data_IF_129706066388
#
_entry.id   IF_129706066388
#
_cell.length_a   1.000
_cell.length_b   1.000
_cell.length_c   1.000
_cell.angle_alpha   90.00
_cell.angle_beta   90.00
_cell.angle_gamma   90.00
#
_symmetry.space_group_name_H-M   'P 1'
#
loop_
_entity.id
_entity.type
_entity.pdbx_description
1 polymer ?
#
# COMPACT_ATOMS: atom_id res chain seq x y z
N UNK A 1 -20.48 21.68 12.36
CA UNK A 1 -19.46 21.38 11.17
C UNK A 1 -18.08 22.25 12.17
N UNK A 2 -18.01 23.23 13.08
CA UNK A 2 -16.53 23.27 13.60
C UNK A 2 -16.43 22.07 14.47
N UNK A 3 -16.99 21.32 15.18
CA UNK A 3 -17.16 20.38 16.85
C UNK A 3 -16.27 19.16 15.21
N UNK A 4 -16.91 18.97 14.83
CA UNK A 4 -16.77 17.45 13.78
C UNK A 4 -15.74 17.76 12.99
N UNK A 5 -14.83 19.30 12.73
CA UNK A 5 -13.56 19.29 11.97
C UNK A 5 -12.76 19.42 13.23
N UNK A 6 -12.90 19.84 13.98
CA UNK A 6 -12.47 20.14 15.14
C UNK A 6 -11.64 18.72 15.89
N UNK A 7 -12.78 17.60 15.69
CA UNK A 7 -12.06 16.33 16.12
C UNK A 7 -11.58 15.67 15.17
N UNK A 8 -11.80 15.83 13.81
CA UNK A 8 -11.49 15.10 12.70
C UNK A 8 -9.60 16.05 12.64
N UNK A 9 -9.46 17.53 13.30
CA UNK A 9 -7.91 17.60 13.41
C UNK A 9 -6.99 17.49 14.41
N UNK A 10 -7.80 16.67 15.33
CA UNK A 10 -7.25 16.34 16.92
C UNK A 10 -6.58 14.64 15.90
N UNK A 11 -7.74 13.99 15.44
CA UNK A 11 -7.69 12.72 15.12
C UNK A 11 -6.20 12.67 14.50
N UNK A 12 -5.99 13.49 13.67
CA UNK A 12 -5.22 13.55 12.37
C UNK A 12 -3.86 13.70 13.20
N UNK A 13 -3.72 15.05 14.41
CA UNK A 13 -2.51 15.10 15.56
C UNK A 13 -2.21 13.84 16.50
N UNK A 14 -3.32 12.93 16.23
CA UNK A 14 -2.99 11.14 17.32
C UNK A 14 -2.43 10.72 16.47
N UNK A 15 -2.98 10.47 15.04
CA UNK A 15 -2.26 9.56 13.92
C UNK A 15 -0.56 10.47 14.28
N UNK A 16 -0.61 11.48 13.78
CA UNK A 16 1.01 11.74 13.70
C UNK A 16 2.03 11.62 14.61
N UNK A 17 1.47 11.53 16.37
CA UNK A 17 2.06 11.17 17.27
C UNK A 17 2.42 9.68 18.08
N UNK A 18 1.05 8.99 16.78
CA UNK A 18 1.91 7.25 16.99
C UNK A 18 3.09 6.86 16.11
N UNK A 19 3.41 5.71 17.00
CA UNK A 19 4.65 5.07 16.50
C UNK A 19 4.69 4.83 15.26
N UNK A 20 3.51 4.19 14.61
CA UNK A 20 3.10 3.36 13.61
C UNK A 20 3.13 4.22 12.69
N UNK A 21 3.17 5.72 12.76
CA UNK A 21 3.05 7.10 11.96
C UNK A 21 4.57 7.19 11.28
N UNK A 22 4.86 7.42 12.75
CA UNK A 22 6.78 7.72 12.83
C UNK A 22 7.42 6.48 12.12
N UNK A 23 7.02 5.30 12.32
CA UNK A 23 7.91 4.53 12.13
C UNK A 23 7.59 4.33 10.36
N UNK A 24 6.86 4.42 9.44
CA UNK A 24 6.03 4.55 8.49
C UNK A 24 7.09 5.56 7.95
N UNK A 25 7.10 6.99 8.15
CA UNK A 25 7.89 7.75 7.50
C UNK A 25 9.50 7.87 7.63
N UNK A 26 9.78 7.15 8.73
CA UNK A 26 11.23 6.94 8.78
C UNK A 26 11.54 6.13 7.43
N UNK A 27 11.09 4.73 7.30
CA UNK A 27 11.39 3.52 6.62
C UNK A 27 10.81 4.56 4.80
N UNK A 28 10.23 4.92 4.70
CA UNK A 28 10.26 5.61 3.75
C UNK A 28 11.08 6.23 3.17
N UNK A 29 11.62 7.34 4.39
CA UNK A 29 12.61 8.18 3.97
C UNK A 29 13.98 7.39 3.92
N UNK A 30 13.92 6.35 4.13
CA UNK A 30 15.25 5.53 4.33
C UNK A 30 14.78 4.61 2.89
N UNK A 31 13.96 4.37 2.83
CA UNK A 31 14.00 3.64 1.06
C UNK A 31 14.26 4.76 -0.10
N UNK A 32 13.45 5.73 -0.25
CA UNK A 32 14.03 6.80 -1.05
C UNK A 32 15.29 7.09 -0.74
N UNK A 33 15.79 7.53 -0.02
CA UNK A 33 17.61 7.25 0.15
C UNK A 33 18.23 6.36 -0.93
N UNK A 34 17.86 5.11 -0.26
CA UNK A 34 18.51 3.84 -1.32
C UNK A 34 18.35 4.17 -2.47
N UNK A 35 19.69 4.67 -3.38
CA UNK A 35 19.72 4.94 -4.82
C UNK A 35 19.63 3.55 -5.29
N UNK A 36 20.40 2.40 -4.80
CA UNK A 36 20.46 1.39 -5.89
C UNK A 36 18.69 0.31 -5.37
N UNK A 37 18.34 0.89 -4.27
CA UNK A 37 16.72 0.10 -4.70
C UNK A 37 16.19 1.02 -5.42
N UNK A 38 16.21 2.36 -5.36
CA UNK A 38 15.25 3.42 -6.78
C UNK A 38 15.84 3.11 -7.77
N UNK A 39 17.23 2.55 -8.68
CA UNK A 39 17.69 2.06 -9.74
C UNK A 39 16.58 0.76 -10.02
N UNK A 40 16.61 -0.20 -9.05
CA UNK A 40 15.77 -1.29 -9.64
C UNK A 40 14.26 -1.41 -9.53
N UNK A 41 14.11 -0.47 -8.70
CA UNK A 41 12.51 0.11 -8.71
C UNK A 41 12.41 0.82 -9.93
N UNK A 42 13.14 1.49 -10.80
CA UNK A 42 12.57 1.96 -11.72
C UNK A 42 12.74 1.04 -13.15
N UNK A 43 13.89 0.35 -12.64
CA UNK A 43 14.23 -1.20 -14.01
C UNK A 43 13.11 -1.97 -14.28
N UNK A 44 12.25 -2.23 -12.95
CA UNK A 44 11.18 -2.92 -12.59
C UNK A 44 10.25 -2.89 -13.08
N UNK A 45 9.75 -1.05 -13.09
CA UNK A 45 8.51 -0.51 -13.59
C UNK A 45 8.52 -0.75 -15.09
N UNK A 46 9.95 -0.10 -15.80
CA UNK A 46 10.44 -0.23 -17.56
C UNK A 46 9.89 -1.45 -17.87
N UNK A 47 10.64 -2.41 -16.89
CA UNK A 47 10.34 -3.63 -17.67
C UNK A 47 9.62 -4.34 -17.84
N UNK A 48 8.29 -4.51 -16.83
CA UNK A 48 6.60 -4.24 -16.57
C UNK A 48 6.00 -3.60 -17.60
N UNK A 49 6.57 -2.47 -18.14
CA UNK A 49 6.02 -1.60 -19.01
C UNK A 49 6.09 -2.28 -20.67
N UNK A 50 7.44 -2.64 -20.71
CA UNK A 50 7.79 -3.35 -21.92
C UNK A 50 6.79 -4.53 -21.80
N UNK A 51 7.51 -5.26 -20.95
CA UNK A 51 5.96 -6.52 -20.88
C UNK A 51 4.64 -6.53 -21.40
N UNK A 52 4.26 -5.57 -20.67
CA UNK A 52 2.70 -5.17 -21.09
C UNK A 52 2.56 -4.72 -22.82
N UNK A 53 3.00 -3.75 -23.24
CA UNK A 53 3.39 -3.52 -24.48
C UNK A 53 3.77 -4.75 -25.68
N UNK A 54 4.39 -5.45 -24.81
CA UNK A 54 4.54 -6.70 -26.21
C UNK A 54 3.82 -7.97 -25.96
N UNK A 55 2.96 -8.00 -24.73
CA UNK A 55 2.08 -9.30 -24.65
C UNK A 55 0.21 -8.55 -25.39
N UNK A 56 0.39 -7.24 -25.02
CA UNK A 56 -0.76 -6.48 -26.06
C UNK A 56 -0.86 -6.61 -27.95
N UNK A 57 0.50 -6.81 -28.02
CA UNK A 57 0.21 -6.96 -29.36
C UNK A 57 -0.25 -7.85 -30.29
N UNK A 58 -0.67 -8.08 -31.10
CA UNK A 58 -1.13 -9.55 -32.21
C UNK A 58 -0.32 -10.61 -32.01
N UNK A 59 -0.84 -11.80 -31.60
CA UNK A 59 -0.34 -13.02 -31.32
C UNK A 59 1.02 -13.10 -32.33
N UNK A 60 0.69 -12.65 -34.06
CA UNK A 60 1.27 -13.20 -34.97
C UNK A 60 2.77 -11.45 -35.07
N UNK A 61 2.76 -11.05 -33.98
CA UNK A 61 3.50 -9.78 -33.95
C UNK A 61 4.41 -9.66 -32.75
N UNK A 62 4.19 -10.77 -31.89
CA UNK A 62 4.50 -11.31 -30.10
C UNK A 62 6.11 -12.01 -30.59
N UNK A 63 7.34 -11.16 -29.93
CA UNK A 63 8.50 -12.26 -29.95
C UNK A 63 8.29 -12.81 -28.50
N UNK A 64 8.20 -14.80 -28.71
CA UNK A 64 8.16 -14.99 -27.60
C UNK A 64 9.27 -15.22 -26.63
N UNK A 65 10.82 -15.18 -27.76
CA UNK A 65 12.12 -15.31 -26.87
C UNK A 65 12.14 -13.51 -25.66
N UNK A 66 11.33 -12.86 -26.27
CA UNK A 66 11.76 -11.23 -25.79
C UNK A 66 10.64 -11.38 -24.48
N UNK A 67 9.98 -11.40 -24.58
CA UNK A 67 8.50 -12.04 -23.46
C UNK A 67 9.07 -12.97 -22.71
N UNK A 68 9.98 -14.33 -22.83
CA UNK A 68 10.77 -14.58 -21.85
C UNK A 68 11.59 -14.16 -21.43
N UNK A 69 12.70 -13.28 -22.29
CA UNK A 69 13.39 -12.37 -21.47
C UNK A 69 13.31 -11.51 -20.33
N UNK A 70 12.25 -10.61 -20.71
CA UNK A 70 11.27 -9.88 -19.81
C UNK A 70 10.93 -10.71 -18.56
N UNK A 71 10.34 -11.38 -18.35
CA UNK A 71 9.63 -12.31 -17.45
C UNK A 71 10.65 -13.00 -16.70
N UNK A 72 11.99 -13.25 -16.55
CA UNK A 72 12.89 -13.73 -16.00
C UNK A 72 13.51 -12.17 -15.95
N UNK A 73 13.94 -10.76 -15.88
CA UNK A 73 14.33 -9.80 -15.16
C UNK A 73 13.34 -9.32 -14.61
N UNK A 74 12.26 -8.96 -15.29
CA UNK A 74 10.90 -8.78 -14.02
C UNK A 74 11.20 -9.70 -12.84
N UNK A 75 11.45 -11.03 -12.93
CA UNK A 75 11.20 -12.41 -11.55
C UNK A 75 12.33 -11.39 -10.80
N UNK A 76 14.14 -11.52 -11.44
CA UNK A 76 15.20 -11.27 -10.81
C UNK A 76 14.65 -10.21 -9.89
N UNK A 77 14.38 -8.82 -10.39
CA UNK A 77 14.00 -7.37 -10.15
C UNK A 77 13.47 -7.97 -9.29
N UNK A 78 12.40 -8.19 -8.84
CA UNK A 78 11.17 -8.71 -8.23
C UNK A 78 11.80 -9.28 -6.61
N UNK A 79 12.48 -10.05 -6.73
CA UNK A 79 13.40 -10.98 -5.75
C UNK A 79 14.31 -9.97 -5.16
N UNK A 80 15.36 -9.42 -5.99
CA UNK A 80 15.67 -8.39 -5.47
C UNK A 80 15.83 -7.21 -4.17
N UNK A 81 14.60 -6.77 -5.25
CA UNK A 81 13.36 -5.70 -4.54
C UNK A 81 13.38 -5.95 -3.14
N UNK A 82 12.75 -6.96 -3.03
CA UNK A 82 11.37 -8.04 -1.90
C UNK A 82 13.12 -8.07 -0.75
N UNK A 83 14.11 -8.21 -1.20
CA UNK A 83 15.31 -9.15 -0.81
C UNK A 83 16.17 -8.14 0.01
N UNK A 84 15.91 -6.51 -0.29
CA UNK A 84 16.14 -5.41 0.37
C UNK A 84 15.43 -4.74 1.43
N UNK A 85 16.77 -4.94 2.68
CA UNK A 85 16.24 -4.15 3.72
C UNK A 85 15.33 -3.61 3.83
N UNK A 86 15.35 -1.87 3.12
CA UNK A 86 14.98 -0.91 3.37
C UNK A 86 13.75 -0.68 2.62
N UNK A 87 13.56 -2.00 1.66
CA UNK A 87 11.86 -2.20 1.48
C UNK A 87 11.20 -3.08 1.92
N UNK A 88 11.92 -4.06 2.66
CA UNK A 88 11.17 -4.75 3.52
C UNK A 88 10.73 -4.23 4.93
N UNK A 89 11.50 -3.11 5.34
CA UNK A 89 11.51 -2.10 6.82
C UNK A 89 9.79 -1.07 6.16
N UNK A 90 9.96 -0.93 4.56
CA UNK A 90 8.67 0.05 4.68
C UNK A 90 7.68 -0.90 4.23
N UNK A 91 7.77 -1.97 3.21
CA UNK A 91 6.35 -2.89 3.35
C UNK A 91 5.90 -2.72 4.67
N UNK A 92 6.53 -3.15 5.70
CA UNK A 92 6.22 -3.76 6.98
C UNK A 92 5.68 -2.10 7.64
N UNK A 93 5.91 -1.64 7.81
CA UNK A 93 5.76 0.02 7.99
C UNK A 93 4.63 0.37 7.65
N UNK A 94 4.29 0.43 6.25
CA UNK A 94 3.03 0.57 5.56
C UNK A 94 1.86 -0.11 5.93
N UNK A 95 2.00 -1.82 6.06
CA UNK A 95 1.21 -2.67 6.19
C UNK A 95 0.53 -1.91 7.80
N UNK A 96 1.29 -1.91 8.72
CA UNK A 96 0.73 -1.56 10.40
C UNK A 96 0.06 -0.12 10.17
N UNK A 97 0.83 0.80 9.09
CA UNK A 97 -0.10 2.20 8.97
C UNK A 97 -1.36 2.79 8.04
N UNK A 98 -1.24 0.92 7.39
CA UNK A 98 -2.71 0.91 6.87
C UNK A 98 -4.02 0.34 7.72
N UNK A 99 -3.41 -0.33 8.33
CA UNK A 99 -4.03 -1.56 9.19
C UNK A 99 -4.57 -0.22 10.70
N UNK A 100 -3.97 0.67 10.74
CA UNK A 100 -4.38 1.64 11.59
C UNK A 100 -5.51 2.67 11.01
N UNK A 101 -5.23 2.66 9.35
CA UNK A 101 -6.21 3.88 9.18
C UNK A 101 -7.59 2.82 8.94
N UNK A 102 -7.56 1.93 8.59
CA UNK A 102 -8.87 0.74 8.56
C UNK A 102 -9.64 0.74 9.75
N UNK A 103 -9.00 0.94 11.02
CA UNK A 103 -9.30 0.92 11.89
C UNK A 103 -10.07 1.87 11.97
N UNK A 104 -9.41 2.95 11.79
CA UNK A 104 -10.33 4.39 11.91
C UNK A 104 -11.32 4.80 11.22
N UNK A 105 -11.55 4.00 9.55
CA UNK A 105 -12.42 4.24 9.02
C UNK A 105 -13.44 3.13 9.45
N UNK A 106 -13.09 2.11 10.04
CA UNK A 106 -14.01 1.16 10.37
C UNK A 106 -14.76 1.77 11.52
N UNK A 107 -14.21 2.39 12.51
CA UNK A 107 -15.26 3.51 13.74
C UNK A 107 -15.79 4.08 13.27
N UNK A 108 -15.15 5.25 12.58
CA UNK A 108 -16.33 6.46 11.85
C UNK A 108 -17.67 5.75 11.20
N UNK A 109 -17.14 4.70 10.29
CA UNK A 109 -18.28 4.08 9.53
C UNK A 109 -19.23 3.77 10.52
N UNK A 110 -19.44 2.87 11.36
CA UNK A 110 -19.82 2.68 12.41
C UNK A 110 -20.93 3.86 13.20
N UNK A 111 -20.18 4.62 13.51
CA UNK A 111 -20.73 5.84 14.17
C UNK A 111 -21.48 6.46 13.31
N UNK A 112 -21.35 6.51 12.14
CA UNK A 112 -21.95 7.34 10.91
C UNK A 112 -23.26 6.50 10.76
N UNK A 113 -23.49 5.06 10.88
CA UNK A 113 -24.38 4.40 11.09
C UNK A 113 -25.64 3.89 12.13
N UNK A 114 -25.36 4.62 13.28
CA UNK A 114 -25.39 4.81 14.35
C UNK A 114 -25.27 4.25 15.65
N UNK A 115 -24.23 3.46 15.45
CA UNK A 115 -23.23 2.51 16.48
C UNK A 115 -23.15 3.75 17.65
N UNK A 116 -22.70 2.67 18.65
CA UNK A 116 -22.29 3.74 20.47
C UNK A 116 -20.71 3.88 19.69
N UNK A 117 -19.90 5.49 19.64
CA UNK A 117 -18.73 5.19 19.68
C UNK A 117 -17.94 4.87 21.00
N UNK A 118 -18.33 4.90 21.85
CA UNK A 118 -17.55 3.99 23.24
C UNK A 118 -17.58 2.82 23.12
N UNK A 119 -18.26 2.02 22.13
CA UNK A 119 -18.56 0.26 22.33
C UNK A 119 -18.10 -0.35 21.48
N UNK A 120 -18.19 0.72 19.92
CA UNK A 120 -18.43 -0.42 18.79
C UNK A 120 -17.05 -0.67 18.84
N UNK A 121 -17.14 -1.89 18.39
CA UNK A 121 -15.70 -2.70 17.91
C UNK A 121 -15.59 -2.76 16.57
N UNK A 122 -14.12 -2.01 15.24
CA UNK A 122 -14.27 -3.21 14.29
C UNK A 122 -14.03 -4.21 13.84
N UNK A 123 -14.95 -4.64 13.08
CA UNK A 123 -14.19 -5.92 12.72
C UNK A 123 -13.20 -6.61 11.66
N UNK A 124 -12.02 -6.17 11.75
CA UNK A 124 -11.55 -6.23 10.28
C UNK A 124 -10.74 -8.38 10.12
N UNK A 125 -11.68 -8.83 10.55
CA UNK A 125 -11.59 -10.42 10.12
C UNK A 125 -12.45 -10.37 8.57
N UNK A 126 -13.36 -9.52 9.21
CA UNK A 126 -14.31 -9.85 7.64
C UNK A 126 -13.95 -8.69 6.40
N UNK A 127 -12.91 -7.96 6.89
CA UNK A 127 -12.39 -7.03 5.93
C UNK A 127 -11.22 -7.89 4.85
N UNK A 128 -11.42 -7.91 3.65
CA UNK A 128 -10.35 -8.71 2.41
C UNK A 128 -9.47 -7.42 2.53
N UNK A 129 -9.18 -6.21 2.57
CA UNK A 129 -8.13 -4.91 2.54
C UNK A 129 -8.43 -4.31 1.36
N UNK A 130 -9.92 -4.30 0.51
CA UNK A 130 -9.96 -3.70 -0.56
C UNK A 130 -11.25 -3.18 0.01
N UNK A 131 -11.20 -2.07 0.13
CA UNK A 131 -12.53 -0.84 1.32
C UNK A 131 -13.62 -0.68 -0.38
N UNK A 132 -12.59 -0.35 -1.92
CA UNK A 132 -13.48 -0.32 -3.06
C UNK A 132 -14.80 -1.69 -3.03
N UNK A 133 -14.38 -2.76 -2.88
CA UNK A 133 -15.12 -4.23 -3.06
C UNK A 133 -15.85 -4.65 -1.79
N UNK A 134 -15.66 -3.92 -0.82
CA UNK A 134 -15.84 -3.92 0.54
C UNK A 134 -17.78 -3.33 -0.02
N UNK A 135 -18.83 -4.13 -0.18
CA UNK A 135 -19.91 -3.76 -0.07
C UNK A 135 -20.68 -3.02 0.75
N UNK A 136 -20.20 -2.35 1.71
CA UNK A 136 -20.77 -1.02 2.72
C UNK A 136 -20.20 -2.39 3.87
N UNK A 137 -19.31 -2.11 4.69
CA UNK A 137 -19.61 -2.36 6.35
C UNK A 137 -20.69 -2.22 7.00
N UNK A 138 -21.27 -2.91 6.14
CA UNK A 138 -23.07 -2.19 7.31
C UNK A 138 -23.35 -3.24 8.12
#
# INVERSE_FOLDING_TARGET
MQEVEAAARALGKAIQADPRYQAYHAAKKANDADEALQQEIQEFNLKRMSYQRETERLAEQQNPERIQKLEQKIQELYLSINANANMAAFEAAKQAMDGMMQEVDMILTLCANGEDPDTCHPDLSACTGNCASCGGCH
#
